data_IF_515171000603
#
_entry.id   IF_515171000603
#
_cell.length_a   1.000
_cell.length_b   1.000
_cell.length_c   1.000
_cell.angle_alpha   90.00
_cell.angle_beta   90.00
_cell.angle_gamma   90.00
#
_symmetry.space_group_name_H-M   'P 1'
#
loop_
_entity.id
_entity.type
_entity.pdbx_description
1 polymer ?
#
# COMPACT_ATOMS: atom_id res chain seq x y z
N UNK A 1 -31.71 -15.75 11.09
CA UNK A 1 -30.08 -16.14 10.67
C UNK A 1 -29.69 -15.17 9.86
N UNK A 2 -28.56 -14.33 10.57
CA UNK A 2 -27.52 -12.92 10.45
C UNK A 2 -26.60 -13.85 10.34
N UNK A 3 -25.74 -14.11 9.38
CA UNK A 3 -24.39 -14.78 9.71
C UNK A 3 -23.32 -14.41 8.70
N UNK A 4 -24.13 -13.58 7.51
CA UNK A 4 -23.78 -14.01 6.26
C UNK A 4 -22.66 -12.35 6.13
N UNK A 5 -23.12 -11.39 6.86
CA UNK A 5 -21.90 -10.26 6.64
C UNK A 5 -20.56 -9.82 7.36
N UNK A 6 -20.82 -10.48 8.03
CA UNK A 6 -19.28 -9.94 8.87
C UNK A 6 -18.01 -10.65 8.08
N UNK A 7 -18.44 -11.60 7.11
CA UNK A 7 -17.12 -12.42 6.39
C UNK A 7 -16.71 -11.62 5.72
N UNK A 8 -17.38 -10.20 4.63
CA UNK A 8 -16.68 -9.48 3.54
C UNK A 8 -16.59 -8.05 3.93
N UNK A 9 -16.50 -8.00 5.15
CA UNK A 9 -15.51 -6.72 5.67
C UNK A 9 -14.26 -6.83 5.96
N UNK A 10 -13.94 -8.23 6.16
CA UNK A 10 -12.24 -8.44 6.99
C UNK A 10 -11.43 -8.76 5.67
N UNK A 11 -11.89 -9.25 4.46
CA UNK A 11 -11.20 -8.99 3.08
C UNK A 11 -10.86 -7.70 2.39
N UNK A 12 -11.78 -6.81 2.45
CA UNK A 12 -11.44 -5.25 1.86
C UNK A 12 -10.25 -4.54 2.64
N UNK A 13 -10.16 -4.72 3.85
CA UNK A 13 -9.59 -3.86 4.95
C UNK A 13 -7.65 -3.92 4.45
N UNK A 14 -8.11 -4.97 3.64
CA UNK A 14 -5.97 -4.92 2.93
C UNK A 14 -5.67 -4.83 2.21
N UNK A 15 -6.53 -4.38 1.13
CA UNK A 15 -5.92 -3.11 0.13
C UNK A 15 -5.34 -2.08 0.67
N UNK A 16 -4.29 -2.08 1.40
CA UNK A 16 -3.46 -1.14 1.68
C UNK A 16 -2.59 -0.52 0.11
N UNK A 17 -2.64 0.41 -0.09
CA UNK A 17 -2.52 0.50 -1.73
C UNK A 17 -1.18 0.51 -2.11
N UNK A 18 -0.70 -0.77 -2.22
CA UNK A 18 0.23 -0.94 -2.79
C UNK A 18 0.26 -0.21 -4.31
N UNK A 19 1.32 0.29 -4.61
CA UNK A 19 2.05 1.10 -5.53
C UNK A 19 3.04 0.09 -6.33
N UNK A 20 2.94 -0.26 -7.42
CA UNK A 20 3.69 -0.52 -8.39
C UNK A 20 5.38 -0.20 -8.15
N UNK A 21 6.38 -0.91 -7.97
CA UNK A 21 7.71 -0.50 -7.75
C UNK A 21 8.01 -0.36 -8.73
N UNK A 22 8.69 1.19 -8.95
CA UNK A 22 9.16 1.36 -10.55
C UNK A 22 10.95 0.65 -11.11
N UNK A 23 11.32 0.25 -9.34
CA UNK A 23 12.43 -1.00 -9.76
C UNK A 23 12.26 -2.31 -10.12
N UNK A 24 11.66 -2.93 -9.18
CA UNK A 24 11.48 -3.95 -9.13
C UNK A 24 9.70 -4.70 -9.76
N UNK A 25 9.36 -3.70 -10.13
CA UNK A 25 7.96 -3.62 -10.79
C UNK A 25 6.28 -4.56 -10.07
N UNK A 26 6.87 -4.97 -8.87
CA UNK A 26 6.22 -5.45 -8.04
C UNK A 26 4.95 -4.51 -7.48
N UNK A 27 4.08 -5.01 -7.01
CA UNK A 27 2.64 -4.54 -5.90
C UNK A 27 3.70 -4.50 -4.99
N UNK A 28 4.64 -3.54 -4.39
CA UNK A 28 4.94 -4.17 -2.96
C UNK A 28 5.26 -2.82 -2.45
N UNK A 29 5.24 -1.33 -3.11
CA UNK A 29 5.63 0.01 -2.92
C UNK A 29 4.44 0.39 -1.59
N UNK A 30 4.93 0.66 -0.70
CA UNK A 30 4.05 1.32 0.72
C UNK A 30 4.30 2.37 0.73
N UNK A 31 3.04 3.35 1.31
CA UNK A 31 3.65 4.82 1.61
C UNK A 31 3.96 4.43 3.90
N UNK A 32 5.36 5.12 3.60
CA UNK A 32 5.25 5.17 5.32
C UNK A 32 5.66 6.92 5.80
N UNK A 33 4.71 7.23 6.08
CA UNK A 33 4.76 8.62 6.29
C UNK A 33 5.31 9.56 5.21
N UNK A 34 6.54 10.02 4.77
CA UNK A 34 6.88 11.24 3.49
C UNK A 34 7.56 10.90 2.83
N UNK A 35 7.82 9.41 2.58
CA UNK A 35 8.51 8.45 1.98
C UNK A 35 7.30 7.25 1.76
N UNK A 36 8.03 6.75 0.22
CA UNK A 36 7.62 5.53 -0.19
C UNK A 36 8.72 4.63 -0.28
N UNK A 37 8.09 3.46 0.24
CA UNK A 37 9.21 2.30 0.42
C UNK A 37 8.74 0.95 -0.28
N UNK A 38 9.67 0.28 -0.96
CA UNK A 38 9.21 -0.84 -1.59
C UNK A 38 9.72 -2.05 -0.64
N UNK A 39 8.69 -3.04 0.16
CA UNK A 39 9.43 -3.98 0.68
C UNK A 39 10.18 -5.37 0.27
N UNK A 40 10.01 -5.41 -1.26
CA UNK A 40 10.78 -6.58 -1.74
C UNK A 40 11.61 -5.84 -2.48
N UNK A 41 12.25 -4.57 -2.52
CA UNK A 41 13.33 -4.91 -3.33
C UNK A 41 13.90 -3.75 -2.07
N UNK A 42 13.70 -2.73 -1.61
CA UNK A 42 14.19 -2.30 -0.45
C UNK A 42 14.34 -0.40 -1.61
N UNK A 43 14.05 -0.58 -2.89
CA UNK A 43 13.50 0.93 -3.17
C UNK A 43 12.60 1.94 -2.41
N UNK A 44 13.67 3.04 -1.92
CA UNK A 44 13.13 4.25 -0.91
C UNK A 44 13.31 5.40 -1.98
N UNK A 45 11.54 6.41 -2.01
CA UNK A 45 11.97 7.63 -2.36
C UNK A 45 10.78 8.64 -1.56
N UNK A 46 11.89 9.85 -1.08
CA UNK A 46 11.09 10.65 -0.15
C UNK A 46 10.56 11.36 -1.02
N UNK A 47 8.78 11.11 -0.80
CA UNK A 47 7.71 11.89 -1.70
C UNK A 47 8.80 13.80 -0.95
N UNK A 48 8.52 14.24 -2.28
CA UNK A 48 8.29 16.32 -1.83
C UNK A 48 6.76 16.67 -1.65
N UNK A 49 7.14 17.24 0.20
CA UNK A 49 6.21 17.55 0.31
C UNK A 49 5.16 18.61 -0.59
N UNK A 50 3.92 18.21 -0.89
CA UNK A 50 2.86 19.49 -2.33
C UNK A 50 3.08 19.98 -0.94
N UNK A 51 3.87 21.53 -1.04
CA UNK A 51 3.14 22.46 -0.89
C UNK A 51 3.02 23.29 -2.19
N UNK A 52 1.60 23.45 -2.41
CA UNK A 52 0.88 24.12 -3.09
C UNK A 52 0.12 25.22 -2.47
#
# INVERSE_FOLDING_TARGET
MNHDEERFEKKLKKFSVLKQCPRCRQLALAFEGNAVRCSNCGYEEKMPSLRE
#
